data_IF_068263390081
#
_entry.id   IF_068263390081
#
_cell.length_a   1.000
_cell.length_b   1.000
_cell.length_c   1.000
_cell.angle_alpha   90.00
_cell.angle_beta   90.00
_cell.angle_gamma   90.00
#
_symmetry.space_group_name_H-M   'P 1'
#
loop_
_entity.id
_entity.type
_entity.pdbx_description
1 polymer ?
#
# COMPACT_ATOMS: atom_id res chain seq x y z
N UNK A 1 10.42 -10.62 -5.22
CA UNK A 1 8.44 -10.43 -4.59
C UNK A 1 8.15 -10.75 -3.27
N UNK A 2 9.59 -11.93 -2.68
CA UNK A 2 9.60 -11.78 -1.12
C UNK A 2 9.53 -10.41 -0.56
N UNK A 3 10.31 -9.60 -0.87
CA UNK A 3 10.26 -8.25 -0.14
C UNK A 3 8.56 -7.88 0.05
N UNK A 4 8.26 -7.91 -1.05
CA UNK A 4 6.82 -7.17 -1.03
C UNK A 4 6.10 -7.66 -0.41
N UNK A 5 5.59 -9.14 -0.58
CA UNK A 5 4.69 -9.92 0.93
C UNK A 5 5.31 -9.46 1.94
N UNK A 6 6.40 -9.67 2.37
CA UNK A 6 6.95 -9.09 3.96
C UNK A 6 6.37 -7.64 3.91
N UNK A 7 6.23 -6.91 3.03
CA UNK A 7 6.12 -5.23 3.45
C UNK A 7 4.48 -4.99 3.49
N UNK A 8 4.01 -5.95 2.71
CA UNK A 8 2.14 -6.00 2.59
C UNK A 8 1.77 -6.06 4.63
N UNK A 9 2.61 -7.86 4.09
CA UNK A 9 1.90 -7.90 5.71
C UNK A 9 2.46 -7.03 7.20
N UNK A 10 3.72 -6.78 7.08
CA UNK A 10 3.97 -5.69 8.20
C UNK A 10 3.31 -4.45 7.67
N UNK A 11 2.60 -4.03 6.68
CA UNK A 11 2.07 -2.71 6.79
C UNK A 11 0.01 -3.40 7.26
N UNK A 12 -0.07 -4.45 7.28
CA UNK A 12 -1.39 -5.04 7.94
C UNK A 12 -1.28 -5.64 9.47
N UNK A 13 0.06 -5.22 9.67
CA UNK A 13 0.09 -5.28 11.09
C UNK A 13 0.57 -4.35 11.76
N UNK A 14 0.91 -3.28 11.12
CA UNK A 14 0.74 -1.50 11.33
C UNK A 14 -0.38 -1.26 11.58
N UNK A 15 -1.48 -1.67 10.49
CA UNK A 15 -2.80 -1.02 10.53
C UNK A 15 -3.65 -1.34 11.78
N UNK A 16 -3.70 -3.22 11.90
CA UNK A 16 -3.91 -3.33 13.37
C UNK A 16 -3.61 -2.93 14.72
N UNK A 17 -2.23 -2.64 14.86
CA UNK A 17 -1.53 -1.94 15.73
C UNK A 17 -2.08 -1.12 16.53
N UNK A 18 -2.31 0.21 15.13
CA UNK A 18 -2.57 1.63 15.52
C UNK A 18 -4.17 1.28 15.85
N UNK A 19 -4.68 0.73 14.81
CA UNK A 19 -6.02 0.38 15.68
C UNK A 19 -6.67 0.64 16.87
N UNK A 20 -5.88 -1.43 17.41
CA UNK A 20 -6.53 -1.57 18.35
C UNK A 20 -5.54 -0.51 19.61
N UNK A 21 -4.75 -0.06 19.49
CA UNK A 21 -3.64 0.76 20.37
C UNK A 21 -4.62 2.04 20.53
N UNK A 22 -5.36 2.61 19.67
CA UNK A 22 -6.12 4.12 19.77
C UNK A 22 -7.22 3.41 20.33
N UNK A 23 -8.15 2.26 20.21
CA UNK A 23 -9.17 2.10 20.46
C UNK A 23 -9.04 1.68 22.09
N UNK A 24 -7.42 1.24 22.60
CA UNK A 24 -7.67 0.69 23.75
C UNK A 24 -7.49 1.87 24.61
N UNK A 25 -6.80 3.13 23.95
CA UNK A 25 -6.66 4.86 24.63
C UNK A 25 -7.94 5.13 24.82
N UNK A 26 -8.81 5.62 23.80
CA UNK A 26 -10.08 5.82 24.15
C UNK A 26 -11.30 5.23 25.00
N UNK A 27 -11.20 3.83 25.32
CA UNK A 27 -11.82 3.11 26.27
C UNK A 27 -11.27 3.49 27.83
N UNK A 28 -9.94 4.01 27.63
CA UNK A 28 -9.39 4.10 29.32
C UNK A 28 -9.31 5.32 29.45
N UNK A 29 -9.56 6.51 28.63
CA UNK A 29 -9.94 7.89 28.96
C UNK A 29 -11.59 8.11 29.37
N UNK A 30 -12.19 7.00 28.29
CA UNK A 30 -13.52 6.82 28.99
C UNK A 30 -14.20 6.35 30.54
N UNK A 31 -13.08 5.62 30.56
CA UNK A 31 -12.86 5.03 31.77
C UNK A 31 -12.69 5.81 33.39
N UNK A 32 -11.61 6.65 32.74
CA UNK A 32 -11.33 7.88 34.06
C UNK A 32 -11.98 8.91 33.68
N UNK A 33 -13.43 9.07 33.14
CA UNK A 33 -13.89 10.31 32.82
C UNK A 33 -13.20 11.34 32.54
N UNK A 34 -11.97 11.37 31.84
CA UNK A 34 -10.84 12.18 30.86
C UNK A 34 -11.42 12.11 29.49
N UNK A 35 -11.48 13.60 29.34
CA UNK A 35 -12.25 14.23 27.78
C UNK A 35 -10.97 13.55 26.70
N UNK A 36 -11.57 12.89 25.84
CA UNK A 36 -10.54 12.47 24.53
C UNK A 36 -10.04 13.64 23.64
N UNK A 37 -9.17 13.65 23.06
CA UNK A 37 -8.39 14.31 22.02
C UNK A 37 -8.43 14.04 20.73
N UNK A 38 -8.21 14.45 19.58
CA UNK A 38 -8.17 14.09 18.74
C UNK A 38 -6.89 13.69 18.58
N UNK A 39 -6.21 12.14 18.06
CA UNK A 39 -4.69 12.23 17.77
C UNK A 39 -4.29 12.03 16.23
N UNK A 40 -4.01 12.97 15.44
CA UNK A 40 -3.15 13.26 13.87
C UNK A 40 -2.72 11.70 13.81
N UNK A 41 -2.43 10.84 13.02
CA UNK A 41 -2.15 9.64 12.53
C UNK A 41 -1.91 9.60 11.07
N UNK A 42 -0.98 9.13 10.59
CA UNK A 42 -0.84 8.47 9.51
C UNK A 42 -1.49 7.40 8.99
N UNK A 43 -2.80 6.91 8.54
CA UNK A 43 -3.74 5.91 8.24
C UNK A 43 -3.36 5.64 7.06
N UNK A 44 -2.17 4.28 7.03
CA UNK A 44 -1.43 3.54 6.74
C UNK A 44 -2.15 2.65 5.85
N UNK A 45 -4.26 2.67 6.05
CA UNK A 45 -5.01 1.91 4.84
C UNK A 45 -5.31 1.95 3.64
N UNK A 46 -4.80 3.38 3.48
CA UNK A 46 -3.83 3.81 2.06
C UNK A 46 -2.90 3.01 1.13
N UNK A 47 -1.74 2.70 1.54
CA UNK A 47 -1.03 1.52 1.21
C UNK A 47 -1.58 0.29 1.23
N UNK A 48 -2.05 -0.16 2.14
CA UNK A 48 -2.77 -1.84 1.91
C UNK A 48 -3.61 -1.70 0.78
N UNK A 49 -5.03 -0.63 0.95
CA UNK A 49 -5.50 -0.89 -0.41
C UNK A 49 -5.26 -0.51 -1.99
N UNK A 50 -4.21 0.38 -1.87
CA UNK A 50 -3.37 0.21 -3.00
C UNK A 50 -2.77 -1.48 -3.27
N UNK A 51 -2.52 -2.16 -2.30
CA UNK A 51 -2.02 -3.69 -2.65
C UNK A 51 -2.73 -4.80 -2.73
N UNK A 52 -4.11 -4.58 -1.61
CA UNK A 52 -5.14 -5.66 -1.47
C UNK A 52 -6.69 -5.59 -2.67
N UNK A 53 -6.77 -4.08 -2.64
CA UNK A 53 -8.47 -3.69 -3.32
C UNK A 53 -8.48 -4.49 -4.11
N UNK A 54 -9.82 -5.44 -4.17
CA UNK A 54 -10.04 -6.44 -5.12
C UNK A 54 -10.48 -5.46 -6.54
N UNK A 55 -9.69 -5.98 -7.26
CA UNK A 55 -9.90 -5.51 -9.17
C UNK A 55 -8.85 -4.31 -9.20
N UNK A 56 -8.61 -4.06 -8.31
CA UNK A 56 -7.98 -2.82 -8.72
C UNK A 56 -6.67 -2.71 -8.05
N UNK A 57 -6.23 -3.02 -6.60
CA UNK A 57 -4.60 -3.36 -6.05
C UNK A 57 -4.11 -4.21 -6.58
N UNK A 58 -2.38 -3.92 -6.49
CA UNK A 58 -1.69 -4.71 -7.46
C UNK A 58 -1.65 -5.91 -7.13
N UNK A 59 -1.82 -6.88 -6.18
CA UNK A 59 -2.08 -8.07 -6.20
C UNK A 59 -3.35 -8.51 -7.38
N UNK A 60 -4.47 -7.83 -7.01
CA UNK A 60 -5.43 -8.50 -8.49
C UNK A 60 -5.42 -8.06 -9.44
N UNK A 61 -4.43 -7.09 -9.70
CA UNK A 61 -3.61 -6.67 -11.17
C UNK A 61 -2.86 -7.75 -11.49
N UNK A 62 -2.02 -8.33 -11.07
CA UNK A 62 -1.41 -9.35 -11.05
C UNK A 62 -1.60 -10.64 -11.28
N UNK A 63 -2.82 -11.20 -10.60
CA UNK A 63 -3.56 -12.18 -10.54
C UNK A 63 -4.31 -12.31 -12.28
N UNK A 64 -4.72 -11.11 -12.78
CA UNK A 64 -5.26 -10.78 -13.80
C UNK A 64 -4.39 -10.69 -14.94
N UNK A 65 -3.05 -10.70 -14.85
CA UNK A 65 -1.68 -10.90 -15.46
C UNK A 65 -1.61 -11.74 -15.91
N UNK A 66 -1.42 -12.53 -14.73
CA UNK A 66 -1.39 -14.47 -14.62
C UNK A 66 -2.30 -14.99 -15.61
N UNK A 67 -3.07 -14.70 -15.55
CA UNK A 67 -4.63 -15.67 -16.43
C UNK A 67 -4.96 -14.93 -17.63
N UNK A 68 -3.78 -14.01 -18.32
CA UNK A 68 -4.43 -13.13 -19.48
C UNK A 68 -3.69 -14.07 -20.29
N UNK A 69 -4.82 -14.29 -21.72
CA UNK A 69 -4.22 -15.11 -23.02
C UNK A 69 -3.15 -14.42 -23.37
N UNK A 70 -1.53 -15.50 -23.71
CA UNK A 70 -0.82 -15.03 -23.96
C UNK A 70 0.72 -14.96 -22.99
N UNK A 71 2.21 -14.93 -23.44
CA UNK A 71 2.63 -15.35 -22.31
C UNK A 71 2.76 -13.46 -21.33
N UNK A 72 2.68 -14.45 -20.11
CA UNK A 72 3.03 -12.71 -19.20
C UNK A 72 3.90 -12.15 -18.98
N UNK A 73 4.69 -11.64 -19.27
CA UNK A 73 5.92 -10.66 -18.79
C UNK A 73 5.84 -9.72 -17.58
N UNK A 74 7.03 -9.70 -17.30
CA UNK A 74 7.25 -8.66 -16.22
C UNK A 74 6.87 -7.10 -16.72
N UNK A 75 7.47 -7.07 -17.62
CA UNK A 75 7.48 -6.27 -18.55
C UNK A 75 5.65 -5.34 -18.85
N UNK A 76 5.17 -6.28 -19.20
CA UNK A 76 3.46 -6.55 -19.72
C UNK A 76 2.59 -6.32 -18.41
N UNK A 77 3.14 -6.90 -16.80
CA UNK A 77 2.60 -6.39 -15.85
C UNK A 77 3.28 -4.65 -15.13
N UNK A 78 4.14 -4.38 -15.46
CA UNK A 78 4.74 -3.03 -15.05
C UNK A 78 3.76 -2.01 -15.47
N UNK A 79 3.66 -2.06 -17.30
CA UNK A 79 2.62 -1.62 -18.39
C UNK A 79 0.95 -1.58 -17.42
N UNK A 80 1.11 -2.44 -17.25
CA UNK A 80 -0.47 -2.72 -16.43
C UNK A 80 -0.50 -1.87 -15.34
N UNK A 81 0.36 -1.99 -14.28
CA UNK A 81 0.32 -1.19 -13.14
C UNK A 81 0.85 0.17 -13.38
N UNK A 82 1.50 0.91 -14.11
CA UNK A 82 1.65 1.79 -14.79
C UNK A 82 -0.12 2.38 -15.37
N UNK A 83 -0.84 1.95 -16.20
CA UNK A 83 -1.91 2.14 -16.44
C UNK A 83 -2.94 2.27 -15.59
N UNK A 84 -3.79 1.82 -14.42
CA UNK A 84 -4.18 1.65 -13.48
C UNK A 84 -3.46 2.25 -12.15
N UNK A 85 -2.73 2.49 -11.92
CA UNK A 85 -1.90 3.19 -10.31
C UNK A 85 -1.22 4.23 -10.45
N UNK A 86 -0.93 4.71 -11.96
CA UNK A 86 -0.32 5.97 -11.68
C UNK A 86 -0.92 7.27 -11.51
N UNK A 87 -1.96 7.59 -11.15
CA UNK A 87 -2.84 8.71 -10.18
C UNK A 87 -2.94 8.14 -8.89
N UNK A 88 -2.39 6.93 -8.38
CA UNK A 88 -2.54 6.71 -6.79
C UNK A 88 -1.21 7.50 -6.03
N UNK A 89 -1.20 8.10 -5.22
CA UNK A 89 -0.55 8.88 -4.38
C UNK A 89 0.84 8.39 -3.76
N UNK A 90 0.81 6.93 -3.66
CA UNK A 90 1.72 5.81 -2.85
C UNK A 90 2.45 5.37 -4.40
N UNK A 91 1.97 5.39 -5.07
CA UNK A 91 2.56 4.46 -6.58
C UNK A 91 3.11 5.37 -7.26
N UNK A 92 4.67 5.03 -6.97
CA UNK A 92 5.61 5.63 -8.25
C UNK A 92 6.48 4.09 -9.35
N UNK A 93 6.50 4.85 -10.25
CA UNK A 93 7.00 3.94 -11.29
C UNK A 93 8.45 4.90 -12.07
N UNK A 94 9.36 4.31 -12.76
CA UNK A 94 10.37 5.53 -13.45
C UNK A 94 10.02 6.52 -14.44
N UNK A 95 8.72 5.77 -14.86
CA UNK A 95 7.90 6.78 -15.78
C UNK A 95 7.45 8.08 -15.26
N UNK A 96 7.71 8.43 -13.92
CA UNK A 96 6.33 9.46 -13.31
C UNK A 96 7.25 9.68 -11.87
N UNK A 97 8.68 9.10 -11.94
CA UNK A 97 9.58 9.58 -10.81
C UNK A 97 10.37 10.59 -11.33
N UNK A 98 10.72 11.67 -10.61
CA UNK A 98 11.25 12.99 -11.03
C UNK A 98 13.17 12.35 -11.20
N UNK A 99 14.01 12.84 -11.92
CA UNK A 99 15.09 12.41 -12.19
C UNK A 99 15.93 12.52 -11.50
N UNK A 100 15.88 12.74 -9.68
CA UNK A 100 16.47 12.51 -8.85
C UNK A 100 15.96 11.23 -7.97
N UNK A 101 14.53 10.59 -8.27
CA UNK A 101 13.80 9.01 -7.57
C UNK A 101 14.70 8.29 -8.99
N UNK A 102 14.40 8.67 -10.34
CA UNK A 102 15.27 7.95 -11.43
C UNK A 102 16.54 7.38 -11.23
N UNK A 103 17.65 8.62 -10.51
CA UNK A 103 18.31 8.18 -10.28
C UNK A 103 19.02 6.69 -9.17
N UNK A 104 18.15 6.87 -8.22
CA UNK A 104 17.89 6.03 -7.07
C UNK A 104 17.60 5.00 -7.12
N UNK A 105 16.57 4.56 -8.11
CA UNK A 105 15.80 3.32 -8.88
C UNK A 105 16.42 2.50 -9.73
N UNK A 106 17.73 3.25 -10.65
CA UNK A 106 17.98 2.45 -11.47
C UNK A 106 19.77 2.35 -10.75
N UNK A 107 20.07 2.20 -9.66
CA UNK A 107 21.28 1.52 -8.71
C UNK A 107 21.19 0.22 -8.85
N UNK A 108 20.90 -0.33 -9.73
CA UNK A 108 21.47 -1.91 -9.92
C UNK A 108 22.24 -2.15 -10.49
#
# INVERSE_FOLDING_TARGET
FEQFCINYCNEKLQQLFIQLTLKSEQEEYQREGIKWEHVDYFNNKVICDLIEEKYKGIISLMDEECLRPGEPTDLSFLEKLNSNLTSHPHYISHMKADIKTQKIMGRD
#
